data_IF_934916347026
#
_entry.id   IF_934916347026
#
_cell.length_a   1.000
_cell.length_b   1.000
_cell.length_c   1.000
_cell.angle_alpha   90.00
_cell.angle_beta   90.00
_cell.angle_gamma   90.00
#
_symmetry.space_group_name_H-M   'P 1'
#
loop_
_entity.id
_entity.type
_entity.pdbx_description
1 polymer ?
#
# COMPACT_ATOMS: atom_id res chain seq x y z
N UNK A 1 -7.58 11.65 -4.14
CA UNK A 1 -6.39 12.23 -3.88
C UNK A 1 -5.54 12.02 -5.33
N UNK A 2 -4.81 13.24 -5.47
CA UNK A 2 -4.43 13.03 -7.12
C UNK A 2 -2.62 12.00 -6.46
N UNK A 3 -2.66 10.79 -6.69
CA UNK A 3 -1.03 9.77 -6.86
C UNK A 3 -0.52 9.90 -7.88
N UNK A 4 0.63 10.72 -7.41
CA UNK A 4 1.42 10.81 -8.71
C UNK A 4 2.08 9.29 -9.04
N UNK A 5 2.02 9.26 -10.64
CA UNK A 5 2.65 7.81 -11.24
C UNK A 5 4.40 8.00 -10.29
N UNK A 6 4.57 6.88 -9.77
CA UNK A 6 6.39 6.49 -9.45
C UNK A 6 6.80 5.18 -10.63
N UNK A 7 7.99 5.47 -10.51
CA UNK A 7 8.68 5.01 -11.30
C UNK A 7 9.03 3.35 -10.47
N UNK A 8 8.38 2.97 -9.73
CA UNK A 8 7.99 1.51 -9.05
C UNK A 8 7.52 0.72 -10.27
N UNK A 9 8.46 -0.67 -9.95
CA UNK A 9 8.08 -2.00 -10.71
C UNK A 9 7.58 -2.88 -9.39
N UNK A 10 6.52 -3.45 -9.70
CA UNK A 10 6.03 -4.58 -8.62
C UNK A 10 5.69 -5.47 -9.32
N UNK A 11 5.71 -6.80 -9.45
CA UNK A 11 5.63 -8.00 -10.16
C UNK A 11 3.97 -8.73 -10.23
N UNK A 12 3.15 -8.27 -9.07
CA UNK A 12 1.94 -8.32 -8.47
C UNK A 12 1.06 -8.01 -10.32
N UNK A 13 1.46 -6.87 -10.84
CA UNK A 13 0.82 -6.86 -12.00
C UNK A 13 1.09 -7.84 -12.87
N UNK A 14 1.47 -9.06 -12.78
CA UNK A 14 1.05 -10.17 -13.59
C UNK A 14 0.44 -10.90 -13.07
N UNK A 15 -0.52 -10.77 -12.05
CA UNK A 15 -1.72 -11.62 -11.53
C UNK A 15 -2.93 -10.82 -12.49
N UNK A 16 -2.67 -9.93 -12.99
CA UNK A 16 -3.86 -9.29 -14.09
C UNK A 16 -3.82 -9.52 -15.34
N UNK A 17 -2.50 -10.31 -15.91
CA UNK A 17 -2.47 -10.90 -17.16
C UNK A 17 -2.57 -12.55 -17.42
N UNK A 18 -3.93 -12.43 -16.47
CA UNK A 18 -4.71 -13.58 -17.18
C UNK A 18 -5.38 -13.61 -18.43
N UNK A 19 -5.64 -14.64 -18.72
CA UNK A 19 -7.19 -14.85 -19.96
C UNK A 19 -8.53 -14.98 -19.56
N UNK A 20 -8.66 -14.74 -18.10
CA UNK A 20 -9.72 -14.50 -16.93
C UNK A 20 -10.10 -12.93 -17.01
N UNK A 21 -8.79 -12.14 -16.91
CA UNK A 21 -8.79 -10.77 -16.66
C UNK A 21 -9.56 -10.50 -15.53
N UNK A 22 -9.15 -10.54 -14.85
CA UNK A 22 -9.46 -11.03 -13.30
C UNK A 22 -9.46 -9.49 -12.66
N UNK A 23 -9.51 -8.78 -12.32
CA UNK A 23 -9.32 -7.36 -12.12
C UNK A 23 -8.41 -7.34 -10.60
N UNK A 24 -7.87 -6.38 -10.42
CA UNK A 24 -6.47 -6.51 -9.30
C UNK A 24 -6.60 -5.30 -9.09
N UNK A 25 -6.11 -4.73 -7.72
CA UNK A 25 -6.13 -3.49 -6.71
C UNK A 25 -4.60 -3.70 -6.13
N UNK A 26 -3.88 -2.56 -6.55
CA UNK A 26 -3.02 -2.62 -5.41
C UNK A 26 -2.54 -1.42 -4.89
N UNK A 27 -2.70 -1.27 -3.67
CA UNK A 27 -2.73 0.05 -3.22
C UNK A 27 -1.58 0.66 -1.78
N UNK A 28 -1.40 1.65 -1.57
CA UNK A 28 -0.54 2.68 -0.27
C UNK A 28 -1.13 2.29 0.72
N UNK A 29 -0.51 1.63 1.76
CA UNK A 29 -0.57 1.90 2.89
C UNK A 29 -0.39 3.25 3.77
N UNK A 30 0.78 3.93 3.68
CA UNK A 30 1.32 4.72 4.09
C UNK A 30 2.07 4.23 5.74
N UNK A 31 2.95 4.47 5.82
CA UNK A 31 3.60 3.44 7.12
C UNK A 31 4.95 4.51 7.45
N UNK A 32 4.67 5.90 7.34
CA UNK A 32 5.73 6.87 8.05
C UNK A 32 5.30 7.36 9.19
N UNK A 33 6.12 7.71 10.50
CA UNK A 33 5.64 7.91 11.67
C UNK A 33 5.38 9.20 11.43
N UNK A 34 4.60 10.24 12.43
CA UNK A 34 4.01 11.15 12.52
C UNK A 34 5.11 12.33 12.30
N UNK A 35 6.30 11.98 13.32
CA UNK A 35 7.41 12.85 13.68
C UNK A 35 8.28 13.08 12.42
N UNK A 36 7.90 12.29 11.65
CA UNK A 36 9.04 11.94 10.32
C UNK A 36 8.26 13.34 9.04
N UNK A 37 6.47 13.40 9.32
CA UNK A 37 6.14 14.05 8.00
C UNK A 37 6.09 15.11 7.74
N UNK A 38 7.09 15.92 9.04
CA UNK A 38 7.54 17.66 8.93
C UNK A 38 8.42 17.32 8.52
N UNK A 39 9.57 16.67 8.53
CA UNK A 39 11.35 16.35 8.36
C UNK A 39 11.57 16.49 6.68
N UNK A 40 12.28 17.65 6.44
CA UNK A 40 13.04 17.89 5.43
C UNK A 40 13.81 16.74 4.55
N UNK A 41 14.20 15.51 5.33
CA UNK A 41 14.25 14.37 4.53
C UNK A 41 13.65 13.02 4.88
N UNK A 42 12.79 12.59 4.09
CA UNK A 42 11.79 11.66 4.34
C UNK A 42 12.40 10.56 3.60
N UNK A 43 13.27 9.31 4.08
CA UNK A 43 13.88 8.11 3.48
C UNK A 43 13.25 7.39 3.02
N UNK A 44 13.17 7.07 1.45
CA UNK A 44 12.16 6.17 0.91
C UNK A 44 12.36 4.37 0.92
N UNK A 45 11.93 3.19 0.43
CA UNK A 45 12.22 1.97 0.48
C UNK A 45 13.72 1.75 -0.03
N UNK A 46 14.22 0.97 0.31
CA UNK A 46 16.10 0.91 0.56
C UNK A 46 16.85 1.69 0.95
N UNK A 47 16.35 2.87 1.52
CA UNK A 47 17.44 3.19 2.45
C UNK A 47 17.66 2.73 3.83
N UNK A 48 18.51 2.81 4.44
CA UNK A 48 18.82 2.20 5.60
C UNK A 48 18.68 2.87 7.16
N UNK A 49 17.96 3.96 6.65
CA UNK A 49 17.05 4.93 7.70
C UNK A 49 15.71 5.14 7.50
N UNK A 50 14.98 4.20 6.67
CA UNK A 50 13.94 3.75 6.53
C UNK A 50 13.61 2.61 7.55
N UNK A 51 12.28 3.22 8.56
CA UNK A 51 11.60 2.47 9.47
C UNK A 51 9.92 2.50 9.32
N UNK A 52 9.19 1.99 9.65
CA UNK A 52 7.93 2.08 9.47
C UNK A 52 7.43 2.61 11.39
N UNK A 53 6.25 3.04 11.25
CA UNK A 53 5.21 3.05 12.59
C UNK A 53 4.62 1.84 12.59
N UNK A 54 5.15 0.50 12.97
CA UNK A 54 4.63 -0.76 13.31
C UNK A 54 3.35 -0.55 13.41
N UNK A 55 3.22 -0.21 14.32
CA UNK A 55 2.17 -0.63 15.70
C UNK A 55 0.62 -0.56 14.24
N UNK A 56 0.53 1.04 14.47
CA UNK A 56 -0.16 1.57 13.55
C UNK A 56 -0.26 1.06 11.82
N UNK A 57 1.17 0.82 11.02
CA UNK A 57 0.73 0.07 10.00
C UNK A 57 0.32 -1.74 9.53
N UNK A 58 0.69 -1.89 10.97
CA UNK A 58 -0.20 -3.64 11.08
C UNK A 58 -1.72 -3.34 11.20
N UNK A 59 -2.25 -2.46 12.51
CA UNK A 59 -3.56 -2.51 12.57
C UNK A 59 -4.22 -1.89 11.37
N UNK A 60 -3.61 -0.84 10.49
CA UNK A 60 -4.30 -0.17 9.21
C UNK A 60 -4.75 -1.07 8.14
N UNK A 61 -3.42 -1.57 8.09
CA UNK A 61 -3.31 -2.29 7.39
C UNK A 61 -4.34 -3.40 7.07
N UNK A 62 -4.31 -4.10 8.04
CA UNK A 62 -5.14 -5.61 8.83
C UNK A 62 -6.74 -5.26 8.51
N UNK A 63 -6.81 -3.56 8.81
CA UNK A 63 -8.62 -3.46 8.84
C UNK A 63 -8.37 -3.45 7.37
N UNK A 64 -8.20 -2.43 6.49
CA UNK A 64 -8.09 -1.59 5.34
C UNK A 64 -8.57 -2.74 4.23
N UNK A 65 -7.83 -4.04 4.32
CA UNK A 65 -7.39 -5.56 4.17
C UNK A 65 -8.76 -6.04 3.74
N UNK A 66 -9.09 -6.27 4.87
CA UNK A 66 -10.46 -6.76 5.85
C UNK A 66 -11.02 -6.30 5.50
N UNK A 67 -11.61 -5.12 5.54
CA UNK A 67 -12.96 -4.25 4.98
C UNK A 67 -12.65 -4.54 3.75
N UNK A 68 -12.00 -4.09 2.69
CA UNK A 68 -12.22 -4.22 1.53
C UNK A 68 -12.39 -5.56 0.81
N UNK A 69 -12.22 -6.73 1.35
CA UNK A 69 -12.68 -8.08 1.05
C UNK A 69 -13.81 -8.17 1.61
N UNK A 70 -14.36 -8.38 2.80
CA UNK A 70 -15.62 -8.07 3.42
C UNK A 70 -16.75 -7.39 2.19
N UNK A 71 -16.17 -5.97 1.63
CA UNK A 71 -17.26 -5.09 0.99
C UNK A 71 -17.26 -5.81 -0.43
N UNK A 72 -15.91 -6.24 -0.95
CA UNK A 72 -16.21 -7.29 -2.15
C UNK A 72 -16.88 -8.42 -2.23
N UNK A 73 -17.04 -9.47 -0.59
CA UNK A 73 -17.39 -10.75 -0.84
C UNK A 73 -18.97 -10.48 -0.40
N UNK A 74 -19.32 -9.19 0.13
CA UNK A 74 -20.80 -8.69 0.32
C UNK A 74 -21.73 -8.06 -0.73
N UNK A 75 -21.11 -8.03 -1.46
CA UNK A 75 -21.38 -7.51 -3.20
C UNK A 75 -22.12 -8.24 -4.32
N UNK A 76 -21.35 -9.57 -3.87
CA UNK A 76 -21.87 -10.85 -4.50
C UNK A 76 -23.17 -11.93 -4.11
#
# INVERSE_FOLDING_TARGET
>A
MNTEQVMIGEDFACYGRTKEKVPTVLFWLGTMPEERQQAAFKPGLHSPFYYPNIEQSLTIGVQVTTQALLDLLETY
#
